data_IF_298887853249
#
_entry.id   IF_298887853249
#
_cell.length_a   1.000
_cell.length_b   1.000
_cell.length_c   1.000
_cell.angle_alpha   90.00
_cell.angle_beta   90.00
_cell.angle_gamma   90.00
#
_symmetry.space_group_name_H-M   'P 1'
#
loop_
_entity.id
_entity.type
_entity.pdbx_description
1 polymer ?
#
# COMPACT_ATOMS: atom_id res chain seq x y z
N UNK A 1 0.93 -16.40 60.38
CA UNK A 1 0.91 -15.40 59.11
C UNK A 1 1.24 -14.01 59.53
N UNK A 2 2.22 -14.01 58.53
CA UNK A 2 2.87 -12.53 58.74
C UNK A 2 2.88 -11.88 57.07
N UNK A 3 2.78 -10.79 56.68
CA UNK A 3 2.75 -10.85 55.48
C UNK A 3 3.74 -10.17 55.24
N UNK A 4 3.94 -10.11 53.57
CA UNK A 4 4.65 -9.50 53.41
C UNK A 4 4.00 -9.03 51.73
N UNK A 5 3.90 -7.80 51.48
CA UNK A 5 3.93 -6.54 50.77
C UNK A 5 4.85 -6.81 49.76
N UNK A 6 4.80 -7.05 48.34
CA UNK A 6 5.94 -6.68 47.44
C UNK A 6 4.75 -6.41 45.96
N UNK A 7 5.43 -5.30 45.51
CA UNK A 7 5.64 -3.83 44.57
C UNK A 7 5.36 -5.04 42.92
N UNK A 8 3.87 -3.92 42.62
CA UNK A 8 4.18 -3.24 41.54
C UNK A 8 5.23 -3.11 40.22
N UNK A 9 5.29 -3.85 39.28
CA UNK A 9 5.55 -2.84 37.85
C UNK A 9 5.13 -3.65 37.36
N UNK A 10 3.74 -3.10 37.12
CA UNK A 10 2.68 -3.02 35.85
C UNK A 10 3.85 -2.21 34.26
N UNK A 11 4.51 -3.27 34.01
CA UNK A 11 5.21 -2.61 32.70
C UNK A 11 4.51 -2.37 32.12
N UNK A 12 3.85 -0.69 31.52
CA UNK A 12 3.37 -0.02 30.87
C UNK A 12 4.30 -0.10 29.41
N UNK A 13 3.60 -1.31 28.83
CA UNK A 13 4.12 -1.19 27.59
C UNK A 13 3.12 -0.51 26.79
N UNK A 14 4.02 0.78 26.37
CA UNK A 14 3.30 2.44 25.58
C UNK A 14 3.40 1.38 24.18
N UNK A 15 2.04 1.11 24.03
CA UNK A 15 1.60 1.14 22.33
C UNK A 15 2.03 2.41 21.76
N UNK A 16 2.49 2.25 21.08
CA UNK A 16 3.28 3.29 19.99
C UNK A 16 2.32 2.68 19.01
N UNK A 17 0.72 3.53 19.36
CA UNK A 17 -0.61 2.96 18.30
C UNK A 17 0.36 4.26 17.58
N UNK A 18 0.89 4.17 15.99
CA UNK A 18 0.78 4.85 15.03
C UNK A 18 -0.44 5.07 14.34
N UNK A 19 -0.78 6.43 14.36
CA UNK A 19 -2.16 6.90 13.75
C UNK A 19 -1.75 6.84 12.41
N UNK A 20 -2.48 5.50 11.11
CA UNK A 20 -2.45 5.65 10.12
C UNK A 20 -3.31 6.54 9.91
N UNK A 21 -3.82 7.35 9.32
CA UNK A 21 -4.63 7.74 8.86
C UNK A 21 -5.04 7.90 7.71
N UNK A 22 -5.41 6.43 7.26
CA UNK A 22 -5.85 5.80 6.24
C UNK A 22 -6.84 6.54 5.67
N UNK A 23 -6.72 7.44 4.39
CA UNK A 23 -7.49 7.80 3.58
C UNK A 23 -8.25 6.87 2.38
N UNK A 24 -8.85 5.93 3.24
CA UNK A 24 -9.40 4.83 2.04
C UNK A 24 -10.19 5.80 1.03
N UNK A 25 -10.04 5.78 -0.06
CA UNK A 25 -10.74 6.17 -0.98
C UNK A 25 -11.82 5.15 -1.18
N UNK A 26 -13.14 5.56 -0.78
CA UNK A 26 -13.99 4.02 -0.47
C UNK A 26 -15.00 3.35 -1.82
N UNK A 27 -14.62 4.11 -2.85
CA UNK A 27 -15.32 3.91 -4.00
C UNK A 27 -13.77 2.95 -5.31
N UNK A 28 -13.43 2.34 -5.53
CA UNK A 28 -12.60 1.35 -6.39
C UNK A 28 -12.88 1.94 -7.46
N UNK A 29 -11.99 2.97 -8.00
CA UNK A 29 -12.16 3.39 -9.58
C UNK A 29 -11.87 2.42 -10.49
N UNK A 30 -12.52 2.14 -11.37
CA UNK A 30 -12.51 1.24 -12.18
C UNK A 30 -11.58 1.80 -13.02
N UNK A 31 -10.14 1.25 -13.14
CA UNK A 31 -8.89 1.51 -14.43
C UNK A 31 -9.57 1.93 -15.56
N UNK A 32 -8.78 2.41 -16.23
CA UNK A 32 -9.20 2.90 -17.35
C UNK A 32 -9.02 1.41 -18.46
N UNK A 33 -10.15 0.64 -18.84
CA UNK A 33 -10.39 0.08 -19.72
C UNK A 33 -9.29 -0.66 -20.27
N UNK A 34 -8.58 0.08 -21.00
CA UNK A 34 -7.29 0.22 -21.86
C UNK A 34 -5.98 -0.62 -21.46
N UNK A 35 -5.54 -0.53 -20.15
CA UNK A 35 -4.03 -0.37 -19.57
C UNK A 35 -3.64 -1.61 -20.14
N UNK A 36 -4.13 -2.89 -20.59
CA UNK A 36 -3.13 -3.71 -21.44
C UNK A 36 -3.11 -3.34 -22.85
N UNK A 37 -3.27 -2.26 -23.57
CA UNK A 37 -2.75 -2.06 -24.69
C UNK A 37 -2.37 -0.67 -24.40
N UNK A 38 -1.93 -0.13 -23.30
CA UNK A 38 -1.01 1.02 -23.18
C UNK A 38 0.22 0.60 -22.99
N UNK A 39 0.66 -0.50 -22.38
CA UNK A 39 1.85 -0.87 -21.59
C UNK A 39 2.50 -2.61 -22.28
N UNK A 40 3.68 -2.53 -23.03
CA UNK A 40 4.13 -3.67 -23.62
C UNK A 40 5.26 -4.48 -22.29
N UNK A 41 5.97 -3.38 -21.30
CA UNK A 41 6.33 -3.93 -20.49
C UNK A 41 5.95 -4.54 -19.23
N UNK A 42 6.42 -5.08 -18.61
CA UNK A 42 5.98 -5.96 -17.29
C UNK A 42 6.14 -4.66 -16.12
N UNK A 43 6.75 -3.99 -15.86
CA UNK A 43 6.74 -2.99 -15.21
C UNK A 43 8.42 -1.68 -15.65
N UNK A 44 7.69 -0.91 -15.65
CA UNK A 44 8.52 0.62 -16.11
C UNK A 44 8.76 1.64 -15.21
N UNK A 45 9.65 1.72 -14.83
CA UNK A 45 10.42 3.00 -13.68
C UNK A 45 10.32 4.58 -13.93
N UNK A 46 9.32 5.35 -14.19
CA UNK A 46 9.66 6.50 -14.86
C UNK A 46 8.99 7.58 -13.49
N UNK A 47 9.67 9.00 -14.12
CA UNK A 47 9.56 10.17 -12.47
C UNK A 47 8.50 10.99 -13.65
N UNK A 48 7.63 11.17 -12.64
CA UNK A 48 6.16 12.42 -13.10
C UNK A 48 6.05 13.04 -11.43
N UNK A 49 6.05 14.73 -11.83
CA UNK A 49 6.02 15.87 -10.56
C UNK A 49 7.06 15.49 -9.52
N UNK A 50 8.16 14.93 -9.54
CA UNK A 50 8.64 14.77 -8.79
C UNK A 50 8.78 13.38 -7.82
N UNK A 51 7.54 12.49 -8.55
CA UNK A 51 7.40 11.55 -7.67
C UNK A 51 7.84 10.38 -8.71
N UNK A 52 8.53 9.03 -8.43
CA UNK A 52 8.96 7.50 -9.09
C UNK A 52 7.41 7.23 -8.98
N UNK A 53 7.16 6.77 -10.02
CA UNK A 53 6.24 5.93 -10.76
C UNK A 53 6.55 4.07 -11.19
N UNK A 54 5.97 3.48 -10.82
CA UNK A 54 5.78 1.81 -11.57
C UNK A 54 4.84 2.02 -12.04
N UNK A 55 4.77 1.58 -13.59
CA UNK A 55 3.76 0.94 -14.35
C UNK A 55 3.83 0.52 -15.51
N UNK A 56 3.37 -0.93 -15.77
CA UNK A 56 3.52 -1.98 -16.78
C UNK A 56 1.96 -2.96 -16.99
N UNK A 57 2.57 -3.99 -17.56
CA UNK A 57 1.42 -4.90 -17.93
C UNK A 57 0.91 -5.55 -16.54
N UNK A 58 1.72 -5.66 -15.29
CA UNK A 58 1.75 -5.74 -14.09
C UNK A 58 2.22 -7.06 -13.84
N UNK A 59 2.81 -6.82 -12.31
CA UNK A 59 3.91 -7.95 -11.74
C UNK A 59 2.93 -7.84 -10.72
N UNK A 60 3.44 -9.63 -10.11
CA UNK A 60 3.04 -10.35 -9.01
C UNK A 60 3.87 -9.00 -7.19
N UNK A 61 3.19 -9.19 -6.26
CA UNK A 61 3.77 -7.98 -5.36
C UNK A 61 5.01 -8.62 -5.00
N UNK A 62 5.21 -10.11 -4.48
CA UNK A 62 6.63 -10.02 -4.23
C UNK A 62 7.91 -9.53 -5.67
N UNK A 63 7.57 -9.93 -6.99
CA UNK A 63 8.10 -8.99 -7.99
C UNK A 63 8.70 -7.57 -7.82
N UNK A 64 7.38 -6.96 -7.32
CA UNK A 64 7.69 -5.67 -7.65
C UNK A 64 8.40 -4.62 -6.90
N UNK A 65 9.07 -3.61 -7.29
CA UNK A 65 10.55 -3.09 -6.79
C UNK A 65 9.94 -2.10 -5.59
N UNK A 66 8.28 -1.77 -4.90
CA UNK A 66 8.00 -1.19 -3.94
C UNK A 66 7.03 -2.63 -3.18
N UNK A 67 8.02 -3.69 -3.18
CA UNK A 67 7.10 -4.40 -2.25
C UNK A 67 7.20 -4.54 -0.43
N UNK A 68 8.62 -3.78 -0.35
CA UNK A 68 8.94 -3.60 1.23
C UNK A 68 8.81 -2.33 1.63
N UNK A 69 8.23 -1.40 1.00
CA UNK A 69 7.84 0.20 1.12
C UNK A 69 6.63 0.59 0.59
N UNK A 70 5.59 -0.60 0.43
CA UNK A 70 4.02 -0.19 0.15
C UNK A 70 3.36 -1.66 0.81
N UNK A 71 2.41 -0.99 1.67
CA UNK A 71 1.31 -2.66 1.82
C UNK A 71 0.81 -2.25 1.14
N UNK A 72 0.85 -3.37 0.31
CA UNK A 72 0.20 -3.98 -0.89
C UNK A 72 -1.47 -5.01 0.14
N UNK A 73 -2.24 -4.68 -0.40
CA UNK A 73 -3.89 -4.98 0.17
C UNK A 73 -4.26 -6.01 -1.70
N UNK A 74 -4.97 -7.02 -1.12
CA UNK A 74 -5.82 -7.93 -2.04
C UNK A 74 -6.71 -7.30 -2.87
N UNK A 75 -7.34 -7.97 -3.72
CA UNK A 75 -8.15 -7.85 -4.64
C UNK A 75 -9.66 -7.20 -3.70
N UNK A 76 -10.08 -5.29 -3.51
CA UNK A 76 -11.18 -4.74 -2.99
C UNK A 76 -12.61 -5.37 -3.39
N UNK A 77 -12.41 -6.25 -4.40
CA UNK A 77 -14.12 -6.94 -4.74
C UNK A 77 -13.88 -8.36 -4.31
N UNK A 78 -13.20 -9.17 -4.58
CA UNK A 78 -13.09 -10.67 -4.07
C UNK A 78 -12.25 -11.28 -3.18
N UNK A 79 -11.74 -10.28 -2.83
CA UNK A 79 -10.53 -10.28 -1.46
C UNK A 79 -9.45 -11.20 -2.18
N UNK A 80 -9.32 -11.72 -3.35
CA UNK A 80 -8.47 -12.51 -3.46
C UNK A 80 -6.95 -11.70 -3.53
N UNK A 81 -5.92 -12.80 -3.16
CA UNK A 81 -4.39 -12.43 -3.25
C UNK A 81 -4.22 -12.44 -4.68
N UNK A 82 -4.38 -13.30 -5.38
CA UNK A 82 -4.16 -13.49 -7.06
C UNK A 82 -4.31 -12.05 -7.93
N UNK A 83 -3.41 -11.12 -7.40
CA UNK A 83 -3.31 -9.66 -7.83
C UNK A 83 -1.61 -9.27 -8.39
N UNK A 84 -1.99 -8.80 -10.03
CA UNK A 84 -0.64 -7.85 -10.25
C UNK A 84 -0.96 -6.65 -10.12
N UNK A 85 0.66 -5.71 -9.68
CA UNK A 85 0.38 -4.80 -9.51
C UNK A 85 0.62 -3.99 -11.24
N UNK A 86 -0.08 -3.21 -11.57
CA UNK A 86 0.18 -2.60 -12.77
C UNK A 86 0.10 -1.55 -12.88
N UNK A 87 -0.23 -0.44 -11.33
CA UNK A 87 0.83 0.57 -11.11
C UNK A 87 1.45 1.01 -10.11
N UNK A 88 1.94 2.13 -9.24
CA UNK A 88 2.13 2.39 -8.20
C UNK A 88 3.56 3.34 -7.82
N UNK A 89 3.10 3.93 -6.90
CA UNK A 89 4.18 5.03 -6.32
C UNK A 89 4.15 5.01 -4.82
N UNK A 90 5.08 5.64 -4.63
CA UNK A 90 5.84 5.75 -3.27
C UNK A 90 6.22 7.02 -2.71
N UNK A 91 6.15 8.33 -2.26
CA UNK A 91 6.86 9.19 -1.92
C UNK A 91 6.78 9.46 -0.33
N UNK A 92 7.83 10.57 0.01
CA UNK A 92 7.92 11.59 0.74
C UNK A 92 7.63 12.69 1.03
N UNK A 93 7.03 13.19 2.16
CA UNK A 93 7.13 14.99 1.77
C UNK A 93 8.29 15.64 2.47
N UNK A 94 8.56 16.51 1.70
CA UNK A 94 10.03 16.91 2.02
C UNK A 94 10.19 17.30 3.13
N UNK A 95 9.12 18.39 3.88
CA UNK A 95 8.88 19.20 4.84
C UNK A 95 8.27 18.12 6.12
N UNK A 96 7.44 17.85 6.03
CA UNK A 96 6.72 16.71 6.76
C UNK A 96 7.45 15.44 7.29
N UNK A 97 7.92 14.38 6.10
CA UNK A 97 8.52 13.36 6.25
C UNK A 97 7.42 12.40 6.63
N UNK A 98 6.39 12.95 5.83
CA UNK A 98 4.65 11.89 6.02
C UNK A 98 5.07 11.15 4.34
N UNK A 99 4.88 9.66 4.95
CA UNK A 99 4.99 8.64 3.47
C UNK A 99 3.49 8.82 2.72
N UNK A 100 3.92 8.71 1.43
CA UNK A 100 2.75 8.52 0.65
C UNK A 100 2.66 7.71 -0.41
N UNK A 101 1.80 6.64 -0.48
CA UNK A 101 2.19 5.33 -1.49
C UNK A 101 0.70 5.67 -2.35
N UNK A 102 0.20 5.03 -3.37
CA UNK A 102 -0.66 4.71 -4.30
C UNK A 102 -0.53 3.89 -5.04
N UNK A 103 -1.15 2.85 -5.40
CA UNK A 103 -1.17 1.38 -6.56
C UNK A 103 -2.81 1.20 -7.28
N UNK A 104 -2.24 0.48 -8.14
CA UNK A 104 -3.50 0.39 -8.94
C UNK A 104 -3.01 -1.19 -9.02
N UNK A 105 -3.87 -2.62 -8.55
CA UNK A 105 -3.94 -3.48 -9.16
C UNK A 105 -4.80 -4.40 -10.09
N UNK A 106 -4.71 -5.07 -10.54
CA UNK A 106 -5.33 -6.29 -11.60
C UNK A 106 -5.89 -7.59 -10.72
N UNK A 107 -7.03 -8.35 -10.69
CA UNK A 107 -7.18 -8.87 -10.55
C UNK A 107 -7.50 -10.50 -11.21
N UNK A 108 -6.29 -11.39 -10.77
CA UNK A 108 -6.72 -12.87 -11.89
C UNK A 108 -7.89 -13.60 -11.91
N UNK A 109 -8.66 -13.23 -10.67
CA UNK A 109 -9.50 -14.04 -10.24
C UNK A 109 -10.96 -13.47 -10.58
N UNK A 110 -10.97 -12.06 -10.05
CA UNK A 110 -12.40 -11.22 -10.51
C UNK A 110 -12.01 -10.75 -12.14
N UNK A 111 -11.04 -10.37 -12.35
CA UNK A 111 -11.06 -9.80 -13.62
C UNK A 111 -11.26 -8.13 -13.31
N UNK A 112 -11.25 -7.76 -12.13
CA UNK A 112 -11.59 -6.36 -11.56
C UNK A 112 -10.07 -5.32 -11.15
N UNK A 113 -10.16 -4.20 -11.00
CA UNK A 113 -9.39 -3.65 -10.60
C UNK A 113 -9.76 -3.00 -9.50
N UNK A 114 -8.39 -2.51 -8.43
CA UNK A 114 -9.00 -2.09 -7.59
C UNK A 114 -7.28 -1.17 -7.56
N UNK A 115 -7.68 0.51 -6.84
CA UNK A 115 -6.67 1.87 -6.32
C UNK A 115 -6.93 2.11 -5.15
N UNK A 116 -5.86 1.88 -4.32
CA UNK A 116 -5.93 2.29 -2.93
C UNK A 116 -4.45 3.63 -3.03
N UNK A 117 -4.83 4.29 -1.88
CA UNK A 117 -3.95 5.36 -2.20
C UNK A 117 -3.96 5.08 -0.24
N UNK A 118 -2.76 5.60 0.60
CA UNK A 118 -2.25 5.92 1.71
C UNK A 118 -1.76 7.26 1.84
N UNK A 119 -1.65 7.46 3.07
CA UNK A 119 -0.96 8.35 3.87
C UNK A 119 -0.84 8.32 5.13
N UNK A 120 0.89 7.94 5.50
CA UNK A 120 1.52 7.64 6.48
C UNK A 120 1.70 9.11 7.21
N UNK A 121 1.19 9.99 8.54
CA UNK A 121 1.56 10.73 8.97
C UNK A 121 2.79 9.80 10.09
N UNK A 122 3.91 10.75 10.07
CA UNK A 122 5.21 10.28 10.96
C UNK A 122 5.14 11.29 12.49
#
# INVERSE_FOLDING_TARGET
MIGRISYLIATLQRSFQFFMDEWICDSPQLISKDYREKYTSACEKYKESGQIWYKGMGIPIENHPLKDYIWFKGCGNCESNEVKIIAAQWSVHPMSGDRYWDYEIFCENCGKYTQRAFAEND
#
